data_IF_863128676531
#
_entry.id   IF_863128676531
#
_cell.length_a   1.000
_cell.length_b   1.000
_cell.length_c   1.000
_cell.angle_alpha   90.00
_cell.angle_beta   90.00
_cell.angle_gamma   90.00
#
_symmetry.space_group_name_H-M   'P 1'
#
loop_
_entity.id
_entity.type
_entity.pdbx_description
1 polymer ?
#
# COMPACT_ATOMS: atom_id res chain seq x y z
N UNK A 1 26.69 -6.28 39.26
CA UNK A 1 25.48 -5.80 38.79
C UNK A 1 25.01 -4.20 38.38
N UNK A 2 25.12 -4.08 36.96
CA UNK A 2 25.09 -3.15 36.77
C UNK A 2 23.79 -2.87 35.86
N UNK A 3 22.86 -1.99 36.80
CA UNK A 3 21.63 -1.63 35.86
C UNK A 3 22.13 -0.87 35.00
N UNK A 4 22.12 -1.38 33.51
CA UNK A 4 22.33 -0.15 32.39
C UNK A 4 21.06 0.79 32.88
N UNK A 5 21.88 2.21 32.66
CA UNK A 5 20.70 3.09 32.43
C UNK A 5 19.66 3.85 30.74
N UNK A 6 20.22 2.30 29.96
CA UNK A 6 19.81 2.26 28.87
C UNK A 6 18.14 1.94 28.55
N UNK A 7 17.54 1.06 29.83
CA UNK A 7 16.00 0.62 29.71
C UNK A 7 15.11 1.63 30.40
N UNK A 8 15.66 2.52 30.80
CA UNK A 8 14.67 3.75 31.54
C UNK A 8 14.55 4.86 30.94
N UNK A 9 12.48 5.18 30.50
CA UNK A 9 12.52 5.96 30.27
C UNK A 9 12.28 7.60 30.79
N UNK A 10 13.31 8.45 30.67
CA UNK A 10 13.29 9.90 30.93
C UNK A 10 12.38 10.70 29.44
N UNK A 11 11.55 11.84 31.34
CA UNK A 11 10.63 12.63 30.27
C UNK A 11 11.60 14.17 31.09
N UNK A 12 12.00 15.04 29.60
CA UNK A 12 12.87 15.32 29.04
C UNK A 12 12.30 17.06 29.51
N UNK A 13 11.63 17.12 28.71
CA UNK A 13 10.60 18.42 28.79
C UNK A 13 8.99 18.09 29.04
N UNK A 14 8.29 18.58 29.97
CA UNK A 14 7.07 18.93 29.31
C UNK A 14 6.48 18.73 31.30
N UNK A 15 4.39 19.03 31.52
CA UNK A 15 3.89 19.32 29.85
C UNK A 15 4.30 20.88 29.72
N UNK A 16 4.33 20.87 28.22
CA UNK A 16 3.70 22.01 27.69
C UNK A 16 2.43 22.11 27.09
N UNK A 17 1.50 23.75 27.18
CA UNK A 17 0.48 23.50 26.75
C UNK A 17 0.40 24.34 25.60
N UNK A 18 0.28 23.80 24.45
CA UNK A 18 0.22 24.44 23.44
C UNK A 18 -1.56 24.79 22.62
N UNK A 19 -2.02 25.67 22.07
CA UNK A 19 -2.76 25.62 21.05
C UNK A 19 -2.65 24.94 19.57
N UNK A 20 -3.60 24.03 19.42
CA UNK A 20 -3.57 23.40 18.42
C UNK A 20 -4.48 23.66 17.39
N UNK A 21 -4.26 24.08 15.74
CA UNK A 21 -5.33 24.36 15.08
C UNK A 21 -5.21 22.77 14.06
N UNK A 22 -6.94 22.23 14.21
CA UNK A 22 -7.49 21.17 14.36
C UNK A 22 -8.68 21.48 13.17
N UNK A 23 -8.66 21.39 11.88
CA UNK A 23 -9.21 21.79 10.63
C UNK A 23 -10.11 23.40 11.09
N UNK A 24 -11.08 23.29 11.64
CA UNK A 24 -11.51 24.82 12.00
C UNK A 24 -11.25 25.18 13.14
N UNK A 25 -10.98 24.60 14.07
CA UNK A 25 -10.85 24.38 15.21
C UNK A 25 -10.11 24.44 16.68
N UNK A 26 -9.59 25.04 17.49
CA UNK A 26 -8.44 24.98 18.12
C UNK A 26 -8.88 24.36 19.78
N UNK A 27 -7.62 23.53 19.87
CA UNK A 27 -8.02 22.87 21.38
C UNK A 27 -6.14 23.10 21.71
N UNK A 28 -6.09 22.94 23.10
CA UNK A 28 -5.18 23.09 23.91
C UNK A 28 -4.36 22.07 24.36
N UNK A 29 -3.44 20.99 23.95
CA UNK A 29 -2.75 20.16 23.94
C UNK A 29 -1.92 20.41 25.14
N UNK A 30 -1.10 19.04 25.80
CA UNK A 30 -0.52 19.13 26.80
C UNK A 30 0.85 17.76 26.03
N UNK A 31 1.95 18.89 25.92
CA UNK A 31 2.91 18.18 25.04
C UNK A 31 3.90 17.72 26.25
N UNK A 32 4.42 16.57 25.86
CA UNK A 32 5.55 15.96 26.93
C UNK A 32 7.04 15.69 25.89
N UNK A 33 7.96 15.76 25.57
CA UNK A 33 8.92 15.14 24.74
C UNK A 33 10.18 14.34 25.87
N UNK A 34 10.27 12.66 25.37
CA UNK A 34 10.79 11.75 25.98
C UNK A 34 12.13 11.40 25.32
N UNK A 35 13.05 11.06 26.07
CA UNK A 35 14.00 9.60 24.90
C UNK A 35 14.01 8.52 26.18
N UNK A 36 14.15 8.00 25.18
CA UNK A 36 14.08 6.15 25.38
C UNK A 36 15.44 5.42 24.67
N UNK A 37 16.32 4.69 25.48
CA UNK A 37 17.31 4.15 24.56
C UNK A 37 18.26 5.00 23.74
N UNK A 38 18.22 6.07 24.02
CA UNK A 38 18.87 7.29 23.05
C UNK A 38 18.08 7.69 21.75
N UNK A 39 16.20 7.10 21.62
CA UNK A 39 15.75 7.57 20.75
C UNK A 39 14.72 8.57 21.20
N UNK A 40 14.03 9.59 20.38
CA UNK A 40 13.33 11.05 20.84
C UNK A 40 11.80 10.29 20.32
N UNK A 41 10.88 11.05 21.70
CA UNK A 41 9.98 11.09 21.10
C UNK A 41 9.31 11.99 21.64
N UNK A 42 7.93 12.15 21.02
CA UNK A 42 7.16 13.87 21.74
C UNK A 42 5.66 12.95 21.67
N UNK A 43 4.83 13.54 22.84
CA UNK A 43 3.48 13.14 22.66
C UNK A 43 2.74 14.28 22.64
N UNK A 44 1.87 14.00 22.93
CA UNK A 44 0.32 15.33 22.78
C UNK A 44 -0.49 14.54 23.47
N UNK A 45 -1.39 15.04 24.12
CA UNK A 45 -2.03 14.87 25.21
C UNK A 45 -3.37 15.96 25.07
N UNK A 46 -4.81 15.55 24.65
CA UNK A 46 -5.73 16.76 24.79
C UNK A 46 -7.30 15.73 26.00
N UNK A 47 -7.27 16.61 27.33
CA UNK A 47 -8.37 16.32 27.92
C UNK A 47 -7.17 15.03 29.30
N UNK A 48 -8.71 15.07 29.97
CA UNK A 48 -7.78 14.11 31.45
C UNK A 48 -7.87 12.53 31.16
N UNK A 49 -6.91 11.79 30.66
CA UNK A 49 -6.67 10.34 30.03
C UNK A 49 -7.28 9.63 31.46
N UNK A 50 -7.09 10.21 32.50
CA UNK A 50 -8.02 9.00 33.34
C UNK A 50 -9.63 9.13 33.95
N UNK A 51 -10.09 9.88 33.12
CA UNK A 51 -11.10 10.22 33.07
C UNK A 51 -11.66 9.44 31.83
N UNK A 52 -10.87 8.72 30.81
CA UNK A 52 -11.40 8.11 29.62
C UNK A 52 -11.80 6.51 30.11
N UNK A 53 -12.52 5.69 30.02
CA UNK A 53 -13.14 4.50 30.27
C UNK A 53 -11.98 3.47 28.94
N UNK A 54 -11.78 3.87 27.70
CA UNK A 54 -10.71 3.64 26.88
C UNK A 54 -9.72 4.52 26.17
N UNK A 55 -8.60 5.21 26.41
CA UNK A 55 -8.06 6.09 26.06
C UNK A 55 -7.83 6.22 24.64
N UNK A 56 -8.18 6.93 23.25
CA UNK A 56 -8.07 7.21 22.12
C UNK A 56 -6.68 7.36 22.23
N UNK A 57 -5.87 6.69 21.29
CA UNK A 57 -4.46 6.52 21.35
C UNK A 57 -3.97 6.27 19.89
N UNK A 58 -3.31 7.36 19.56
CA UNK A 58 -2.42 7.17 18.21
C UNK A 58 -1.13 7.01 18.11
N UNK A 59 -0.48 5.73 17.71
CA UNK A 59 1.17 5.53 18.17
C UNK A 59 2.02 6.23 16.53
N UNK A 60 2.66 7.48 16.19
CA UNK A 60 2.65 7.79 14.66
C UNK A 60 4.14 7.32 14.76
N UNK A 61 4.64 6.68 13.37
CA UNK A 61 5.99 6.97 13.08
C UNK A 61 6.49 7.96 12.35
N UNK A 62 7.54 8.82 12.98
CA UNK A 62 7.74 9.77 12.15
C UNK A 62 7.85 9.56 10.56
N UNK A 63 7.27 10.57 9.66
CA UNK A 63 7.48 10.21 8.18
C UNK A 63 7.32 11.65 7.50
N UNK A 64 8.14 12.03 7.22
CA UNK A 64 8.42 13.36 6.78
C UNK A 64 7.84 13.16 5.35
N UNK A 65 8.12 12.47 4.58
CA UNK A 65 7.07 12.70 3.13
C UNK A 65 5.28 12.61 3.26
N UNK A 66 4.40 12.43 4.07
CA UNK A 66 3.44 12.22 4.48
C UNK A 66 3.07 13.29 5.55
N UNK A 67 4.18 13.58 6.56
CA UNK A 67 3.43 14.87 7.72
C UNK A 67 3.69 15.96 7.26
N UNK A 68 5.39 16.45 6.57
CA UNK A 68 5.30 17.70 6.33
C UNK A 68 5.19 17.83 4.75
N UNK A 69 5.54 16.87 3.75
CA UNK A 69 5.35 17.20 2.30
C UNK A 69 4.34 16.70 1.76
N UNK A 70 3.08 16.50 2.35
CA UNK A 70 1.66 16.36 2.09
C UNK A 70 1.80 14.86 0.64
N UNK A 71 2.94 13.95 0.84
CA UNK A 71 3.22 13.21 -0.35
C UNK A 71 1.41 12.04 -0.11
N UNK A 72 1.19 11.85 -1.16
CA UNK A 72 0.44 10.85 -1.84
C UNK A 72 0.53 9.65 -2.19
N UNK A 73 1.63 9.20 -2.03
CA UNK A 73 2.24 7.90 -1.72
C UNK A 73 2.02 6.76 -0.67
N UNK A 74 1.55 7.31 0.47
CA UNK A 74 1.59 6.55 1.76
C UNK A 74 0.04 7.51 2.55
N UNK A 75 -0.09 7.02 3.39
CA UNK A 75 -1.15 7.13 4.28
C UNK A 75 -1.02 7.90 5.65
N UNK A 76 0.29 8.08 5.59
CA UNK A 76 1.02 8.66 7.56
C UNK A 76 -0.10 10.09 7.73
N UNK A 77 0.50 11.04 6.71
CA UNK A 77 -0.40 12.42 6.68
C UNK A 77 -2.19 12.06 7.23
N UNK A 78 -2.66 11.50 6.34
CA UNK A 78 -4.59 11.22 6.39
C UNK A 78 -4.08 10.81 7.79
N UNK A 79 -3.43 9.91 8.30
CA UNK A 79 -3.59 9.26 9.71
C UNK A 79 -3.24 10.01 10.86
N UNK A 80 -2.51 10.97 10.57
CA UNK A 80 -2.23 11.56 11.48
C UNK A 80 -3.08 12.51 11.80
N UNK A 81 -3.54 13.56 10.57
CA UNK A 81 -4.64 14.52 10.82
C UNK A 81 -5.38 13.82 11.36
N UNK A 82 -6.33 12.51 10.94
CA UNK A 82 -7.85 12.00 11.08
C UNK A 82 -7.43 11.32 13.03
N UNK A 83 -6.22 11.03 13.22
CA UNK A 83 -5.98 10.69 14.53
C UNK A 83 -6.10 12.09 15.87
N UNK A 84 -6.04 13.45 15.15
CA UNK A 84 -6.16 14.23 16.06
C UNK A 84 -7.22 15.20 15.95
N UNK A 85 -8.32 15.16 14.82
CA UNK A 85 -9.36 14.78 14.65
C UNK A 85 -10.35 14.04 15.28
N UNK A 86 -9.77 12.95 15.44
CA UNK A 86 -10.89 12.23 16.04
C UNK A 86 -10.53 12.56 17.77
N UNK A 87 -9.40 12.48 18.33
CA UNK A 87 -9.40 12.98 19.59
C UNK A 87 -9.68 14.37 19.87
N UNK A 88 -9.77 15.27 19.06
CA UNK A 88 -10.36 16.51 18.93
C UNK A 88 -11.78 16.83 19.22
N UNK A 89 -12.51 15.94 18.66
CA UNK A 89 -14.46 15.50 18.97
C UNK A 89 -14.16 14.68 19.93
N UNK A 90 -13.50 13.73 20.46
CA UNK A 90 -13.85 13.14 21.75
C UNK A 90 -13.11 13.54 22.95
N UNK A 91 -12.61 14.75 22.45
CA UNK A 91 -12.03 15.99 23.63
C UNK A 91 -11.27 15.12 25.12
N UNK A 92 -10.45 13.95 24.36
CA UNK A 92 -9.79 13.03 24.97
C UNK A 92 -8.95 12.25 23.92
N UNK A 93 -8.18 12.32 24.36
CA UNK A 93 -6.94 11.29 24.15
C UNK A 93 -5.05 11.58 23.81
N UNK A 94 -4.71 10.52 23.10
CA UNK A 94 -3.13 10.74 22.76
C UNK A 94 -2.64 10.49 21.22
N UNK A 95 -1.38 11.08 21.31
CA UNK A 95 -0.82 10.46 19.83
C UNK A 95 0.47 10.91 20.96
N UNK A 96 1.39 9.55 20.34
CA UNK A 96 2.67 9.04 20.77
C UNK A 96 3.68 9.19 19.29
N UNK A 97 4.36 10.07 19.14
CA UNK A 97 5.24 10.74 18.28
C UNK A 97 6.47 9.98 18.31
N UNK A 98 6.99 9.05 17.28
CA UNK A 98 8.45 8.17 17.63
C UNK A 98 9.25 8.80 16.46
N UNK A 99 9.74 10.29 16.96
CA UNK A 99 10.87 10.90 15.83
C UNK A 99 11.69 10.29 14.99
N UNK A 100 12.67 9.34 15.70
CA UNK A 100 13.34 8.54 14.91
C UNK A 100 12.81 7.50 14.12
N UNK A 101 11.58 7.61 14.00
CA UNK A 101 11.25 5.95 13.70
C UNK A 101 10.84 6.19 11.48
N UNK A 102 11.52 7.12 11.17
CA UNK A 102 11.58 7.77 9.80
C UNK A 102 11.77 6.32 9.09
N UNK A 103 11.07 5.97 7.97
CA UNK A 103 11.33 4.40 7.11
C UNK A 103 11.29 3.49 7.90
N UNK A 104 10.42 3.33 8.79
CA UNK A 104 10.00 2.16 9.96
C UNK A 104 11.47 2.08 10.46
N UNK A 105 12.59 2.82 10.86
CA UNK A 105 13.57 3.27 12.10
C UNK A 105 14.57 3.18 11.10
N UNK A 106 15.05 3.21 9.93
CA UNK A 106 15.72 3.36 9.23
C UNK A 106 16.67 4.74 9.20
N UNK A 107 15.41 5.74 9.56
CA UNK A 107 15.85 7.55 9.64
C UNK A 107 15.49 7.61 8.01
N UNK A 108 15.14 9.58 8.27
CA UNK A 108 14.71 10.30 7.39
C UNK A 108 15.87 10.25 6.05
N UNK A 109 17.12 10.18 6.05
CA UNK A 109 17.70 9.82 4.98
C UNK A 109 18.16 8.82 4.06
N UNK A 110 17.88 7.52 4.88
CA UNK A 110 17.33 6.30 3.84
C UNK A 110 16.05 6.05 3.39
N UNK A 111 15.20 6.68 3.85
CA UNK A 111 13.74 7.18 3.33
C UNK A 111 14.10 8.26 1.88
N UNK A 112 14.79 8.95 1.95
CA UNK A 112 15.08 9.91 0.35
C UNK A 112 16.07 8.75 -0.40
N UNK A 113 16.61 8.43 0.26
CA UNK A 113 17.55 6.55 -1.20
C UNK A 113 16.72 5.91 -1.51
N UNK A 114 15.37 5.34 -0.14
CA UNK A 114 14.71 4.55 -0.61
C UNK A 114 13.59 5.16 -2.34
N UNK A 115 13.63 6.35 -1.93
CA UNK A 115 12.74 7.18 -3.25
C UNK A 115 13.49 6.76 -4.27
N UNK A 116 14.68 7.24 -3.94
CA UNK A 116 15.71 7.75 -5.34
C UNK A 116 16.22 5.77 -5.72
N UNK A 117 16.20 4.98 -5.25
CA UNK A 117 16.02 4.01 -5.29
C UNK A 117 14.89 3.24 -6.17
N UNK A 118 13.60 3.46 -6.17
CA UNK A 118 12.66 2.86 -6.54
C UNK A 118 12.68 3.88 -7.99
N UNK A 119 12.90 4.98 -8.24
CA UNK A 119 12.54 6.31 -9.01
C UNK A 119 13.82 5.95 -10.62
N UNK A 120 15.00 6.21 -9.66
CA UNK A 120 15.96 5.98 -10.95
C UNK A 120 16.84 5.10 -11.06
N UNK A 121 16.76 4.38 -10.44
CA UNK A 121 17.29 2.59 -10.08
C UNK A 121 16.02 1.69 -10.77
N UNK A 122 15.08 1.83 -10.64
CA UNK A 122 13.72 1.23 -10.76
C UNK A 122 14.15 -0.44 -9.95
N UNK A 123 14.58 -0.49 -8.72
CA UNK A 123 14.61 -1.25 -7.83
C UNK A 123 13.47 -1.53 -6.63
N UNK A 124 12.85 -3.15 -6.35
CA UNK A 124 11.93 -3.67 -6.13
C UNK A 124 12.13 -3.20 -4.60
N UNK A 125 11.02 -3.69 -3.74
CA UNK A 125 11.15 -3.41 -2.23
C UNK A 125 12.62 -3.94 -1.27
N UNK A 126 12.43 -5.21 -1.69
CA UNK A 126 13.62 -6.36 -1.16
C UNK A 126 15.06 -5.82 -1.85
N UNK A 127 15.61 -5.86 -3.00
CA UNK A 127 16.70 -4.87 -3.23
C UNK A 127 16.99 -3.46 -2.88
N UNK A 128 16.02 -3.06 -2.45
CA UNK A 128 16.23 -1.98 -1.92
C UNK A 128 17.12 -1.79 -0.07
N UNK A 129 16.19 -2.98 0.52
CA UNK A 129 16.45 -2.89 1.43
C UNK A 129 17.68 -4.18 2.07
N UNK A 130 17.96 -5.08 0.76
CA UNK A 130 19.06 -5.76 1.11
C UNK A 130 20.51 -4.58 0.40
N UNK A 131 20.48 -3.94 -0.33
CA UNK A 131 21.43 -2.41 -0.42
C UNK A 131 21.69 -2.13 0.89
N UNK A 132 20.33 -1.77 2.17
CA UNK A 132 20.89 -1.03 2.91
C UNK A 132 21.28 -1.82 4.22
N UNK A 133 21.51 -3.44 3.87
CA UNK A 133 22.03 -4.46 4.90
C UNK A 133 20.74 -4.42 6.20
N UNK A 134 19.48 -4.30 6.16
CA UNK A 134 18.83 -4.04 7.29
C UNK A 134 17.52 -4.33 6.95
N UNK A 135 16.67 -4.46 8.30
CA UNK A 135 15.80 -5.34 8.04
C UNK A 135 14.61 -4.63 7.25
N UNK A 136 13.35 -5.51 6.99
CA UNK A 136 12.18 -4.81 6.34
C UNK A 136 11.64 -3.46 7.75
N UNK A 137 11.44 -4.01 8.56
CA UNK A 137 10.86 -3.18 9.82
C UNK A 137 12.37 -2.89 10.77
N UNK A 138 12.64 -1.63 11.48
CA UNK A 138 13.68 -1.70 12.53
C UNK A 138 13.08 -1.40 13.90
N UNK A 139 11.84 -0.96 14.19
CA UNK A 139 11.02 0.14 14.87
C UNK A 139 10.68 -0.78 16.34
N UNK A 140 10.76 -0.14 17.11
CA UNK A 140 10.54 -0.55 18.54
C UNK A 140 9.87 0.03 19.44
N UNK A 141 8.64 -0.57 20.16
CA UNK A 141 7.42 0.00 20.70
C UNK A 141 7.67 0.35 22.04
N UNK A 142 8.85 -0.34 22.99
CA UNK A 142 8.91 -0.23 24.36
C UNK A 142 9.16 0.71 24.56
N UNK A 143 9.44 2.38 24.20
CA UNK A 143 9.16 3.21 24.72
C UNK A 143 7.67 4.10 25.10
N UNK A 144 6.50 3.09 23.54
CA UNK A 144 5.49 3.46 23.99
C UNK A 144 4.62 2.84 24.96
N UNK A 145 5.28 1.75 25.34
CA UNK A 145 4.87 0.95 26.76
C UNK A 145 5.17 1.78 28.15
N UNK A 146 6.08 2.44 27.60
CA UNK A 146 7.03 2.73 29.20
C UNK A 146 6.35 4.48 29.15
N UNK A 147 5.66 4.92 28.04
CA UNK A 147 5.12 6.47 28.53
C UNK A 147 3.78 5.78 28.65
N UNK A 148 3.01 5.37 28.14
CA UNK A 148 1.65 4.74 28.41
C UNK A 148 1.64 4.66 30.04
N UNK A 149 2.67 3.70 30.95
CA UNK A 149 2.78 3.57 32.49
C UNK A 149 3.27 4.32 32.91
N UNK A 150 3.86 5.34 32.40
CA UNK A 150 4.61 6.98 32.99
C UNK A 150 3.07 7.94 32.81
N UNK A 151 2.29 7.97 32.17
CA UNK A 151 1.18 8.71 32.45
C UNK A 151 -0.50 8.02 32.71
N UNK A 152 0.16 6.77 33.17
CA UNK A 152 -0.87 5.96 33.81
C UNK A 152 -2.44 5.41 32.63
N UNK A 153 -1.76 5.16 31.81
CA UNK A 153 -2.77 5.17 31.14
C UNK A 153 -2.93 3.52 31.07
N UNK A 154 -4.25 2.71 31.54
CA UNK A 154 -4.47 0.91 31.24
C UNK A 154 -4.89 0.06 30.36
N UNK A 155 -6.40 1.41 29.86
CA UNK A 155 -7.16 0.95 28.94
C UNK A 155 -7.20 2.00 27.37
N UNK A 156 -7.21 1.21 26.72
CA UNK A 156 -6.85 1.97 24.77
C UNK A 156 -7.74 1.40 24.25
N UNK A 157 -7.89 2.75 23.18
CA UNK A 157 -8.70 2.23 21.84
C UNK A 157 -7.71 2.62 20.61
N UNK A 158 -7.02 1.96 20.55
CA UNK A 158 -5.48 1.96 19.69
C UNK A 158 -6.41 2.24 17.47
N UNK A 159 -5.76 3.23 17.25
CA UNK A 159 -6.08 3.90 15.83
C UNK A 159 -5.05 3.31 15.55
N UNK A 160 -5.15 1.86 15.23
CA UNK A 160 -3.84 1.16 14.20
C UNK A 160 -4.91 0.10 13.16
N UNK A 161 -4.13 -0.15 11.84
CA UNK A 161 -4.20 -1.75 11.18
C UNK A 161 -2.91 -2.27 11.32
N UNK A 162 -1.71 -2.03 11.91
CA UNK A 162 -0.74 -2.67 12.47
C UNK A 162 -1.25 -3.62 13.17
N UNK A 163 -1.43 -4.69 13.30
CA UNK A 163 -1.46 -6.24 14.05
C UNK A 163 -0.22 -6.10 15.51
N UNK A 164 0.52 -6.05 15.12
CA UNK A 164 2.19 -6.17 15.41
C UNK A 164 1.80 -5.04 16.63
N UNK A 165 1.70 -3.88 16.45
CA UNK A 165 1.08 -3.06 18.06
C UNK A 165 0.61 -3.11 18.93
N UNK A 166 -1.18 -3.72 18.40
CA UNK A 166 -1.96 -4.19 19.07
C UNK A 166 -1.79 -5.31 19.86
N UNK A 167 -0.81 -6.60 19.27
CA UNK A 167 -0.42 -7.77 20.22
C UNK A 167 0.84 -7.44 21.36
N UNK A 168 1.62 -6.27 20.72
CA UNK A 168 2.72 -5.83 21.46
C UNK A 168 2.30 -5.32 22.99
N UNK A 169 0.81 -3.83 22.65
CA UNK A 169 0.83 -3.67 23.62
C UNK A 169 -0.15 -4.43 25.09
N UNK A 170 -1.12 -5.37 24.71
CA UNK A 170 -1.40 -6.40 25.28
C UNK A 170 -0.69 -7.53 26.17
N UNK A 171 0.34 -7.86 25.41
CA UNK A 171 1.80 -8.47 25.42
C UNK A 171 2.12 -7.76 26.95
N UNK A 172 2.39 -6.42 26.83
CA UNK A 172 3.03 -5.32 27.71
C UNK A 172 1.49 -4.98 28.92
N UNK A 173 0.81 -6.21 29.08
CA UNK A 173 -0.15 -5.86 30.05
C UNK A 173 -1.18 -4.96 29.87
N UNK A 174 -1.75 -4.09 28.81
CA UNK A 174 -2.48 -3.12 28.35
C UNK A 174 -3.86 -3.71 27.75
N UNK A 175 -5.26 -3.15 28.46
CA UNK A 175 -6.02 -3.29 28.04
C UNK A 175 -6.11 -3.18 26.61
N UNK A 176 -6.56 -3.26 25.43
CA UNK A 176 -5.92 -2.81 23.98
C UNK A 176 -7.71 -3.26 23.22
N UNK A 177 -8.38 -2.02 22.44
CA UNK A 177 -9.65 -2.33 21.37
C UNK A 177 -8.81 -1.72 20.01
N UNK A 178 -9.46 -2.02 19.56
CA UNK A 178 -8.90 -1.76 17.74
C UNK A 178 -9.48 -0.62 17.75
N UNK A 179 -9.31 0.59 17.10
CA UNK A 179 -10.19 1.55 16.11
C UNK A 179 -9.25 1.99 14.75
N UNK A 180 -10.11 1.27 13.77
CA UNK A 180 -9.49 1.20 12.35
C UNK A 180 -9.19 2.66 11.73
N UNK A 181 -7.99 2.93 11.04
CA UNK A 181 -7.64 4.40 10.62
C UNK A 181 -6.82 4.06 9.19
N UNK A 182 -7.53 4.53 7.61
CA UNK A 182 -6.69 4.14 7.14
C UNK A 182 -7.29 5.20 6.05
N UNK A 183 -6.42 5.81 4.97
CA UNK A 183 -6.67 6.63 3.64
C UNK A 183 -7.63 5.73 3.06
N UNK A 184 -8.47 6.40 1.34
CA UNK A 184 -8.83 5.79 0.65
C UNK A 184 -7.65 5.60 -0.14
N UNK A 185 -7.99 4.53 -1.35
CA UNK A 185 -6.86 4.25 -2.40
C UNK A 185 -7.52 5.18 -3.06
N UNK A 186 -6.06 5.44 -3.62
CA UNK A 186 -5.70 6.55 -4.88
C UNK A 186 -4.63 5.68 -6.03
N UNK A 187 -4.35 6.27 -7.27
CA UNK A 187 -3.19 5.80 -8.07
C UNK A 187 -2.03 6.20 -7.36
N UNK A 188 -1.73 6.78 -6.15
CA UNK A 188 -0.61 7.11 -5.79
C UNK A 188 -0.15 6.25 -4.67
N UNK A 189 -1.04 5.78 -3.77
CA UNK A 189 -1.03 4.83 -2.41
C UNK A 189 -1.30 3.51 -2.44
N UNK A 190 -1.78 2.88 -3.77
CA UNK A 190 -2.14 2.01 -3.84
C UNK A 190 -1.72 0.92 -3.23
N UNK A 191 -0.42 1.07 -4.26
CA UNK A 191 0.62 0.11 -4.62
C UNK A 191 1.44 -0.01 -3.39
N UNK A 192 1.83 1.02 -2.82
CA UNK A 192 2.80 1.13 -1.89
C UNK A 192 1.30 0.73 -0.76
N UNK A 193 0.32 0.51 -0.17
CA UNK A 193 -0.74 0.36 0.95
C UNK A 193 -0.89 -1.19 0.43
N UNK A 194 -1.14 -1.67 -0.63
CA UNK A 194 -1.31 -3.11 -0.85
C UNK A 194 0.40 -3.93 -0.60
N UNK A 195 1.38 -3.78 -1.08
CA UNK A 195 2.26 -3.64 -0.18
C UNK A 195 2.76 -4.20 1.32
N UNK A 196 2.56 -3.24 1.79
CA UNK A 196 2.48 -3.04 3.68
C UNK A 196 1.31 -4.21 4.17
N UNK A 197 0.28 -4.75 3.56
CA UNK A 197 -0.74 -5.93 3.63
C UNK A 197 -0.07 -7.04 3.79
N UNK A 198 0.20 -7.35 2.63
CA UNK A 198 0.94 -8.53 2.70
C UNK A 198 2.20 -8.47 3.01
N UNK A 199 3.01 -7.75 3.58
CA UNK A 199 4.49 -7.71 4.12
C UNK A 199 4.49 -7.45 5.78
N UNK A 200 3.27 -6.78 6.18
CA UNK A 200 3.61 -6.21 7.62
C UNK A 200 2.28 -6.76 8.35
N UNK A 201 1.61 -7.71 7.85
CA UNK A 201 0.06 -8.03 8.15
C UNK A 201 -0.79 -6.93 8.43
N UNK A 202 -0.93 -5.99 7.66
CA UNK A 202 -1.58 -4.55 8.71
C UNK A 202 -2.76 -4.93 7.57
N UNK A 203 -3.82 -4.92 8.85
CA UNK A 203 -5.84 -5.31 8.55
C UNK A 203 -6.39 -4.09 7.90
N UNK A 204 -5.93 -4.03 6.90
CA UNK A 204 -6.56 -2.77 5.76
C UNK A 204 -8.22 -3.64 5.14
N UNK A 205 -9.06 -2.85 5.12
CA UNK A 205 -10.55 -3.08 4.88
C UNK A 205 -10.50 -3.91 3.03
N UNK A 206 -9.60 -3.31 2.32
CA UNK A 206 -9.50 -3.56 0.85
C UNK A 206 -8.89 -4.58 0.42
N UNK A 207 -9.11 -5.78 -0.48
CA UNK A 207 -8.64 -6.41 -1.17
C UNK A 207 -6.85 -6.42 -1.77
N UNK A 208 -6.23 -6.93 -1.69
CA UNK A 208 -4.33 -6.97 -2.50
C UNK A 208 -4.57 -7.22 -3.86
N UNK A 209 -3.94 -6.69 -5.37
CA UNK A 209 -4.04 -7.07 -5.90
C UNK A 209 -3.80 -9.02 -6.20
N UNK A 210 -2.64 -9.38 -5.19
CA UNK A 210 -3.06 -10.92 -4.97
C UNK A 210 -4.03 -11.57 -4.69
N UNK A 211 -5.04 -10.72 -3.70
CA UNK A 211 -6.77 -11.32 -4.02
C UNK A 211 -7.34 -11.65 -4.78
N UNK A 212 -7.42 -10.40 -5.65
CA UNK A 212 -7.86 -10.43 -7.17
C UNK A 212 -6.96 -10.82 -7.96
N UNK A 213 -5.80 -11.35 -8.16
CA UNK A 213 -5.29 -12.20 -8.94
C UNK A 213 -5.51 -14.08 -8.85
N UNK A 214 -6.05 -14.38 -7.51
CA UNK A 214 -5.89 -15.89 -6.81
C UNK A 214 -6.87 -16.38 -7.89
N UNK A 215 -8.20 -15.92 -8.05
CA UNK A 215 -9.18 -16.48 -8.82
C UNK A 215 -9.06 -16.97 -10.35
N UNK A 216 -8.45 -15.86 -10.52
CA UNK A 216 -8.04 -15.70 -12.50
C UNK A 216 -6.68 -16.84 -12.60
N UNK A 217 -5.74 -17.22 -11.95
CA UNK A 217 -4.86 -17.98 -11.86
C UNK A 217 -5.46 -19.26 -11.27
N UNK A 218 -6.39 -19.18 -10.67
CA UNK A 218 -7.01 -20.82 -10.13
C UNK A 218 -7.93 -21.21 -11.77
N UNK A 219 -8.32 -20.29 -12.09
CA UNK A 219 -9.39 -20.86 -13.52
C UNK A 219 -7.91 -21.50 -14.64
N UNK A 220 -7.26 -20.54 -14.94
CA UNK A 220 -6.16 -20.68 -15.82
C UNK A 220 -5.08 -21.68 -15.22
N UNK A 221 -4.76 -22.05 -14.38
CA UNK A 221 -3.86 -22.82 -14.37
C UNK A 221 -3.66 -24.36 -14.67
N UNK A 222 -5.17 -24.82 -14.77
CA UNK A 222 -5.40 -26.23 -15.36
C UNK A 222 -5.34 -26.00 -16.86
N UNK A 223 -5.17 -25.26 -17.36
CA UNK A 223 -5.79 -24.88 -19.18
C UNK A 223 -4.34 -23.85 -19.41
N UNK A 224 -3.07 -24.21 -20.26
CA UNK A 224 -2.41 -23.38 -20.43
C UNK A 224 -3.20 -22.48 -21.79
N UNK A 225 -3.86 -22.35 -22.59
CA UNK A 225 -4.91 -21.86 -23.36
C UNK A 225 -5.83 -21.04 -23.27
N UNK A 226 -6.26 -21.37 -21.80
CA UNK A 226 -7.28 -20.45 -20.87
C UNK A 226 -6.94 -19.25 -20.53
N UNK A 227 -7.34 -17.52 -21.04
CA UNK A 227 -7.00 -16.50 -20.59
C UNK A 227 -8.47 -16.38 -19.40
N UNK A 228 -8.25 -15.69 -18.28
CA UNK A 228 -8.93 -15.41 -17.50
C UNK A 228 -8.83 -14.00 -17.00
N UNK A 229 -9.72 -12.78 -17.48
CA UNK A 229 -9.62 -11.04 -17.21
C UNK A 229 -10.73 -11.01 -16.06
N UNK A 230 -10.39 -9.70 -15.21
CA UNK A 230 -11.81 -8.87 -14.74
C UNK A 230 -11.60 -7.84 -14.23
N UNK A 231 -12.51 -6.59 -14.37
CA UNK A 231 -12.35 -5.45 -13.78
C UNK A 231 -13.10 -4.80 -12.49
N UNK A 232 -12.28 -4.40 -11.81
CA UNK A 232 -12.32 -4.04 -10.61
C UNK A 232 -13.07 -2.32 -10.18
N UNK A 233 -14.48 -2.05 -9.80
CA UNK A 233 -14.35 -0.55 -9.74
C UNK A 233 -13.85 -0.15 -8.09
N UNK A 234 -12.88 0.85 -7.50
CA UNK A 234 -13.05 1.73 -6.59
C UNK A 234 -12.25 0.48 -5.65
N UNK A 235 -11.88 -0.60 -6.11
CA UNK A 235 -11.00 -1.60 -5.13
C UNK A 235 -11.91 -2.09 -4.42
N UNK A 236 -13.13 -2.43 -4.89
CA UNK A 236 -14.29 -3.06 -4.13
C UNK A 236 -15.07 -4.03 -4.58
N UNK A 237 -15.60 -4.10 -5.65
CA UNK A 237 -16.87 -4.59 -6.69
C UNK A 237 -16.29 -4.94 -8.37
N UNK A 238 -16.11 -6.23 -8.24
CA UNK A 238 -15.81 -6.67 -9.63
C UNK A 238 -17.03 -5.91 -10.56
N UNK A 239 -16.74 -5.53 -11.67
CA UNK A 239 -18.10 -4.99 -12.96
C UNK A 239 -17.61 -5.44 -13.88
N UNK A 240 -16.80 -5.92 -14.25
CA UNK A 240 -16.71 -7.14 -15.30
C UNK A 240 -15.65 -8.31 -15.04
N UNK A 241 -15.95 -9.69 -15.47
CA UNK A 241 -14.84 -10.72 -15.78
C UNK A 241 -15.37 -11.72 -16.63
N UNK A 242 -13.98 -12.15 -17.73
CA UNK A 242 -14.27 -13.27 -18.86
C UNK A 242 -13.43 -14.18 -18.54
N UNK A 243 -13.41 -15.55 -18.91
CA UNK A 243 -12.70 -16.58 -19.26
C UNK A 243 -12.96 -17.07 -20.33
N UNK A 244 -11.73 -17.69 -21.21
CA UNK A 244 -11.84 -18.26 -21.91
C UNK A 244 -10.74 -18.66 -23.09
N UNK A 245 -10.92 -19.24 -24.10
CA UNK A 245 -9.56 -19.77 -24.96
C UNK A 245 -9.39 -18.57 -26.21
N UNK A 246 -10.39 -17.24 -26.08
CA UNK A 246 -10.18 -16.57 -26.87
C UNK A 246 -8.51 -15.32 -26.78
N UNK A 247 -7.97 -15.24 -28.21
CA UNK A 247 -6.66 -14.18 -27.51
C UNK A 247 -6.87 -13.33 -27.56
N UNK A 248 -8.59 -12.64 -27.78
CA UNK A 248 -9.17 -11.45 -27.87
C UNK A 248 -9.35 -10.92 -26.49
N UNK A 249 -8.42 -11.16 -25.19
CA UNK A 249 -8.91 -11.03 -23.51
C UNK A 249 -10.09 -9.49 -24.06
N UNK A 250 -9.64 -8.54 -23.89
CA UNK A 250 -10.13 -7.37 -24.15
C UNK A 250 -11.53 -6.99 -24.66
N UNK A 251 -11.61 -7.34 -25.99
CA UNK A 251 -13.10 -7.33 -26.34
C UNK A 251 -13.95 -7.99 -25.73
N UNK A 252 -13.78 -9.60 -25.26
CA UNK A 252 -14.60 -10.06 -24.79
C UNK A 252 -15.03 -9.62 -23.01
N UNK A 253 -13.63 -9.29 -22.66
CA UNK A 253 -13.98 -8.27 -21.35
C UNK A 253 -14.57 -7.10 -21.15
N UNK A 254 -14.38 -6.49 -22.12
CA UNK A 254 -14.80 -4.98 -21.80
C UNK A 254 -16.44 -5.04 -22.88
N UNK A 255 -17.06 -6.29 -23.35
CA UNK A 255 -18.54 -6.53 -24.10
C UNK A 255 -18.88 -7.13 -22.40
N UNK A 256 -18.46 -7.16 -21.35
CA UNK A 256 -19.45 -6.85 -19.99
C UNK A 256 -19.38 -6.12 -19.40
N UNK A 257 -18.28 -5.34 -19.58
CA UNK A 257 -18.75 -3.81 -18.84
C UNK A 257 -19.87 -2.64 -19.29
N UNK A 258 -20.46 -1.74 -18.22
CA UNK A 258 -21.67 -1.05 -18.83
C UNK A 258 -20.62 0.41 -19.14
N UNK A 259 -21.61 0.75 -20.19
CA UNK A 259 -21.12 2.02 -21.18
C UNK A 259 -21.02 2.96 -19.98
N UNK A 260 -19.52 4.05 -19.90
CA UNK A 260 -19.26 4.97 -19.34
C UNK A 260 -19.13 4.78 -17.76
N UNK A 261 -18.39 3.86 -17.29
CA UNK A 261 -18.39 3.37 -15.89
C UNK A 261 -17.78 4.29 -15.19
N UNK A 262 -18.73 5.16 -13.88
CA UNK A 262 -18.16 6.25 -12.99
C UNK A 262 -17.09 4.82 -11.90
N UNK A 263 -16.62 5.55 -11.33
CA UNK A 263 -15.51 5.26 -10.25
C UNK A 263 -13.95 5.03 -11.37
N UNK A 264 -13.31 4.33 -10.24
CA UNK A 264 -11.95 4.05 -10.45
C UNK A 264 -11.95 2.74 -10.92
N UNK A 265 -11.00 2.39 -11.99
CA UNK A 265 -11.05 1.19 -12.72
C UNK A 265 -9.85 0.40 -12.78
N UNK A 266 -9.56 -0.64 -11.96
CA UNK A 266 -8.25 -1.76 -12.15
C UNK A 266 -8.76 -2.63 -13.35
N UNK A 267 -7.81 -3.35 -13.54
CA UNK A 267 -8.31 -4.64 -14.59
C UNK A 267 -6.89 -5.15 -14.28
N UNK A 268 -7.20 -6.55 -14.40
CA UNK A 268 -6.77 -7.82 -13.71
C UNK A 268 -6.79 -8.68 -14.91
N UNK A 269 -5.39 -9.61 -15.26
CA UNK A 269 -5.36 -10.46 -16.37
C UNK A 269 -4.42 -11.59 -16.05
N UNK A 270 -5.07 -12.51 -16.31
CA UNK A 270 -4.18 -13.88 -15.97
C UNK A 270 -2.56 -13.90 -16.91
N UNK A 271 -2.69 -13.07 -18.14
CA UNK A 271 -1.72 -13.26 -19.13
C UNK A 271 -1.49 -11.73 -19.38
N UNK A 272 0.11 -11.27 -19.88
CA UNK A 272 0.57 -10.19 -20.78
C UNK A 272 -0.79 -9.51 -21.49
N UNK A 273 -1.29 -8.49 -21.42
CA UNK A 273 -1.96 -7.80 -22.44
C UNK A 273 -1.41 -7.87 -23.67
N UNK A 274 -2.15 -7.71 -24.88
CA UNK A 274 -1.43 -7.35 -26.57
C UNK A 274 -1.40 -5.79 -26.38
N UNK A 275 -0.43 -4.92 -27.19
CA UNK A 275 -0.78 -3.13 -27.58
C UNK A 275 -1.77 -2.64 -27.59
N UNK A 276 -3.01 -3.55 -28.43
CA UNK A 276 -4.09 -3.01 -28.87
C UNK A 276 -5.17 -3.34 -27.20
N UNK A 277 -4.83 -4.17 -27.18
CA UNK A 277 -5.69 -4.53 -25.65
C UNK A 277 -5.11 -3.36 -24.74
N UNK A 278 -3.92 -2.92 -24.48
CA UNK A 278 -3.47 -1.94 -23.87
C UNK A 278 -4.13 -0.52 -24.02
N UNK A 279 -4.72 -0.66 -25.48
CA UNK A 279 -5.15 0.80 -25.82
C UNK A 279 -6.96 0.82 -25.73
N UNK A 280 -7.34 -0.27 -25.77
CA UNK A 280 -8.75 -0.48 -25.02
C UNK A 280 -8.87 0.02 -23.74
N UNK A 281 -7.96 -0.83 -22.97
CA UNK A 281 -8.41 -0.56 -21.40
C UNK A 281 -8.05 0.74 -21.16
N UNK A 282 -7.52 1.53 -21.59
CA UNK A 282 -7.14 3.07 -21.03
C UNK A 282 -8.17 3.55 -21.72
N UNK A 283 -8.69 3.16 -23.09
CA UNK A 283 -9.95 3.97 -23.45
C UNK A 283 -11.38 3.70 -21.98
N UNK A 284 -11.26 3.09 -21.50
CA UNK A 284 -12.28 2.80 -20.41
C UNK A 284 -11.91 3.78 -19.15
N UNK A 285 -10.71 4.25 -19.33
CA UNK A 285 -10.85 5.47 -18.25
C UNK A 285 -9.99 4.76 -16.79
N UNK A 286 -9.68 3.03 -17.00
CA UNK A 286 -8.93 2.39 -16.51
C UNK A 286 -7.48 2.99 -16.10
N UNK A 287 -6.49 3.13 -14.41
CA UNK A 287 -5.85 3.05 -14.36
C UNK A 287 -4.79 2.50 -14.04
N UNK A 288 -5.22 1.35 -13.88
CA UNK A 288 -4.20 0.46 -13.50
C UNK A 288 -4.54 -0.95 -14.63
N UNK A 289 -3.42 -1.95 -15.12
CA UNK A 289 -3.88 -2.92 -16.05
C UNK A 289 -3.01 -3.84 -15.08
N UNK A 290 -3.02 -4.72 -13.96
CA UNK A 290 -2.57 -5.13 -13.44
C UNK A 290 -2.08 -6.95 -13.56
N UNK A 291 -0.76 -7.39 -13.94
CA UNK A 291 -0.38 -9.05 -14.00
C UNK A 291 0.46 -9.45 -13.27
N UNK A 292 0.27 -10.88 -13.18
CA UNK A 292 0.86 -11.77 -12.20
C UNK A 292 2.27 -12.06 -12.94
N UNK A 293 3.03 -11.14 -13.24
CA UNK A 293 4.50 -11.72 -13.42
C UNK A 293 5.54 -10.57 -13.14
N UNK A 294 6.32 -11.04 -12.17
CA UNK A 294 7.49 -9.61 -11.98
C UNK A 294 8.35 -8.90 -12.92
N UNK A 295 8.21 -9.50 -14.10
CA UNK A 295 9.08 -8.87 -15.49
C UNK A 295 8.01 -8.38 -16.39
N UNK A 296 8.10 -6.78 -16.64
CA UNK A 296 6.99 -6.51 -17.59
C UNK A 296 8.45 -6.48 -19.13
N UNK A 297 7.91 -6.99 -19.99
CA UNK A 297 8.31 -6.23 -21.39
C UNK A 297 8.51 -4.89 -21.52
N UNK A 298 9.30 -4.57 -21.80
CA UNK A 298 10.24 -2.80 -22.11
C UNK A 298 9.15 -2.41 -22.59
N UNK A 299 8.47 -3.22 -23.97
CA UNK A 299 7.48 -2.68 -24.78
C UNK A 299 6.12 -2.26 -24.67
N UNK A 300 5.92 -3.26 -23.48
CA UNK A 300 4.69 -2.94 -22.85
C UNK A 300 4.46 -1.80 -21.88
N UNK A 301 5.83 -1.77 -21.03
CA UNK A 301 5.69 0.02 -20.13
C UNK A 301 6.10 1.00 -20.86
N UNK A 302 6.63 1.13 -21.95
CA UNK A 302 6.35 2.01 -22.49
C UNK A 302 5.16 2.62 -23.53
N UNK A 303 4.52 1.84 -24.25
CA UNK A 303 2.84 1.82 -24.52
C UNK A 303 2.01 2.61 -23.39
N UNK A 304 2.11 1.43 -22.31
CA UNK A 304 1.47 1.96 -21.16
C UNK A 304 1.80 3.18 -20.54
N UNK A 305 2.67 3.80 -20.82
CA UNK A 305 3.28 4.98 -20.48
C UNK A 305 2.99 5.98 -21.21
N UNK A 306 2.84 5.87 -22.17
CA UNK A 306 2.44 6.71 -23.43
C UNK A 306 0.63 6.33 -23.60
N UNK A 307 -0.08 5.67 -23.18
CA UNK A 307 -1.59 5.89 -23.23
C UNK A 307 -1.79 6.52 -21.64
N UNK A 308 -0.92 6.92 -20.48
CA UNK A 308 -1.55 7.32 -19.79
C UNK A 308 -1.98 5.70 -18.50
N UNK A 309 -1.83 4.91 -18.68
CA UNK A 309 -2.60 3.48 -18.13
C UNK A 309 -1.03 3.30 -17.08
N UNK A 310 -1.14 2.87 -16.07
CA UNK A 310 -0.26 2.00 -15.48
C UNK A 310 0.05 0.28 -15.65
N UNK A 311 1.25 -0.08 -16.48
CA UNK A 311 0.89 -1.49 -16.31
C UNK A 311 1.74 -1.90 -14.93
N UNK A 312 1.32 -3.01 -13.82
CA UNK A 312 1.84 -3.13 -12.72
C UNK A 312 1.84 -4.80 -12.62
N UNK A 313 2.85 -4.94 -12.14
CA UNK A 313 3.60 -6.41 -11.89
C UNK A 313 2.78 -6.32 -10.56
N UNK A 314 2.25 -8.00 -10.35
CA UNK A 314 2.07 -8.39 -9.26
C UNK A 314 2.48 -9.55 -8.94
N UNK A 315 3.62 -10.20 -9.49
CA UNK A 315 4.52 -11.21 -9.10
C UNK A 315 4.35 -11.67 -7.55
N UNK A 316 4.37 -11.09 -6.97
CA UNK A 316 3.78 -11.75 -5.47
C UNK A 316 2.97 -12.18 -5.44
N UNK A 317 2.71 -13.23 -3.97
CA UNK A 317 1.74 -14.28 -4.15
C UNK A 317 1.53 -14.49 -5.43
N UNK A 318 2.29 -14.94 -6.33
CA UNK A 318 1.88 -15.83 -7.58
C UNK A 318 2.00 -16.85 -7.20
N UNK A 319 0.56 -17.74 -7.50
CA UNK A 319 0.73 -19.45 -7.69
C UNK A 319 1.31 -19.68 -8.79
N UNK A 320 1.36 -19.37 -9.97
CA UNK A 320 2.18 -20.03 -10.78
C UNK A 320 3.52 -20.65 -11.18
N UNK A 321 3.89 -21.40 -10.16
CA UNK A 321 4.88 -22.57 -9.76
C UNK A 321 6.11 -22.40 -11.45
N UNK A 322 5.92 -23.03 -11.95
CA UNK A 322 6.40 -22.07 -13.38
C UNK A 322 5.54 -20.90 -13.88
N UNK A 323 6.21 -20.13 -14.85
CA UNK A 323 5.39 -19.14 -15.71
C UNK A 323 4.63 -19.86 -16.58
N UNK A 324 3.43 -19.51 -16.89
CA UNK A 324 2.69 -20.03 -17.81
C UNK A 324 3.49 -19.28 -19.05
N UNK A 325 3.51 -20.03 -20.39
CA UNK A 325 3.81 -19.46 -21.51
C UNK A 325 3.38 -18.20 -21.85
N UNK A 326 3.46 -16.80 -22.14
CA UNK A 326 3.18 -15.96 -22.78
C UNK A 326 3.56 -15.41 -24.02
N UNK A 327 2.73 -14.64 -24.72
CA UNK A 327 2.87 -14.08 -25.50
C UNK A 327 4.01 -13.02 -25.84
N UNK A 328 4.36 -12.96 -26.44
CA UNK A 328 5.62 -12.25 -26.74
C UNK A 328 5.73 -11.01 -28.13
N UNK A 329 5.92 -9.85 -28.15
CA UNK A 329 5.83 -9.18 -29.41
C UNK A 329 7.30 -9.54 -30.18
N UNK A 330 7.33 -9.86 -31.32
CA UNK A 330 7.97 -10.46 -32.30
C UNK A 330 8.17 -9.47 -33.21
N UNK A 331 7.36 -8.85 -34.21
CA UNK A 331 7.35 -7.73 -34.92
C UNK A 331 5.76 -6.99 -34.71
N UNK A 332 6.46 -5.68 -35.59
CA UNK A 332 5.43 -4.50 -35.79
C UNK A 332 5.49 -4.00 -37.37
N UNK A 333 5.09 -4.62 -38.04
CA UNK A 333 5.12 -4.63 -39.92
C UNK A 333 3.73 -4.23 -40.20
N UNK A 334 3.68 -2.68 -40.59
CA UNK A 334 2.70 -1.88 -41.27
C UNK A 334 1.20 -1.71 -40.26
N UNK A 335 0.39 -2.07 -40.37
CA UNK A 335 -0.64 -1.51 -39.53
C UNK A 335 -1.18 -3.13 -38.27
N UNK A 336 -0.31 -4.04 -38.51
CA UNK A 336 -0.16 -5.48 -37.70
C UNK A 336 0.93 -5.81 -36.53
N UNK A 337 0.90 -6.11 -35.37
CA UNK A 337 1.48 -6.63 -35.00
C UNK A 337 1.64 -9.08 -34.76
N UNK A 338 2.53 -8.90 -34.78
CA UNK A 338 3.12 -10.05 -34.64
C UNK A 338 3.55 -10.88 -32.62
N UNK A 339 2.90 -11.51 -32.84
CA UNK A 339 3.54 -12.19 -31.27
C UNK A 339 3.73 -14.01 -31.44
N UNK A 340 4.70 -13.81 -30.23
CA UNK A 340 5.14 -15.42 -30.55
C UNK A 340 4.69 -16.10 -29.28
N UNK A 341 4.55 -17.51 -29.37
CA UNK A 341 4.44 -18.21 -27.78
C UNK A 341 4.90 -19.63 -28.21
N UNK A 342 6.38 -19.78 -27.50
CA UNK A 342 6.66 -21.18 -28.32
C UNK A 342 6.71 -21.09 -30.15
N UNK A 343 6.61 -22.22 -30.46
CA UNK A 343 6.51 -22.45 -32.06
C UNK A 343 5.80 -21.63 -32.43
N UNK A 344 4.63 -21.19 -31.72
CA UNK A 344 3.21 -20.54 -32.63
C UNK A 344 3.33 -19.23 -32.75
N UNK A 345 2.99 -18.63 -34.08
CA UNK A 345 2.14 -16.86 -33.86
C UNK A 345 1.11 -16.64 -34.44
N UNK A 346 0.65 -15.68 -34.11
CA UNK A 346 -0.02 -14.70 -34.03
C UNK A 346 -0.54 -13.56 -33.88
N UNK A 347 -0.96 -12.93 -35.45
CA UNK A 347 -1.14 -11.34 -35.89
C UNK A 347 -2.37 -10.73 -35.52
N UNK A 348 -2.09 -9.52 -34.60
CA UNK A 348 -3.19 -8.96 -34.34
C UNK A 348 -3.39 -7.25 -35.36
N UNK A 349 -4.41 -6.74 -35.75
CA UNK A 349 -4.16 -5.34 -36.64
C UNK A 349 -4.13 -4.59 -35.49
N UNK A 350 -3.58 -3.29 -35.16
CA UNK A 350 -3.35 -2.07 -34.72
C UNK A 350 -4.76 -1.85 -33.83
N UNK A 351 -5.83 -1.77 -34.46
CA UNK A 351 -7.59 -1.21 -34.47
C UNK A 351 -7.87 -2.12 -33.76
N UNK A 352 -7.50 -3.91 -33.23
CA UNK A 352 -8.08 -4.57 -32.59
C UNK A 352 -8.81 -5.41 -32.95
N UNK A 353 -8.49 -5.58 -35.10
CA UNK A 353 -9.08 -6.77 -35.32
C UNK A 353 -8.48 -7.83 -35.17
N UNK A 354 -9.38 -8.96 -34.88
CA UNK A 354 -8.49 -10.51 -35.06
C UNK A 354 -8.51 -10.91 -36.76
N UNK A 355 -6.95 -11.22 -36.76
CA UNK A 355 -7.21 -12.20 -38.39
C UNK A 355 -5.93 -13.29 -38.00
N UNK A 356 -6.37 -14.17 -38.47
CA UNK A 356 -5.60 -15.79 -38.72
C UNK A 356 -4.12 -16.24 -38.27
N UNK A 357 -4.63 -17.04 -37.58
CA UNK A 357 -3.52 -18.10 -37.05
C UNK A 357 -2.80 -18.73 -38.14
N UNK A 358 -1.46 -18.00 -38.36
CA UNK A 358 -0.53 -18.84 -39.51
C UNK A 358 0.41 -20.24 -39.04
#
# INVERSE_FOLDING_TARGET
MTSSHADQLEMIVGPVRLPLKIDDSVNYFQLHYFEFQGKRWACAALGDLAAQEAVPLRIESACFFGHVMHSQQCDCGFQLDEAFRRISQRQGGLVIYGIDQDARGLGIEKHFRIYDYRQNHQLDTDEVYQRFHAPLDSRSYEAVAAILRFLKVESILLMSNNRARLEFLREQGFRVERDQIEAPLTRYNMATMMLEKEDLAYQWSFQTHGDWLRPLQDQAEAHPDRRAARIVRDNQQVVAEWQGDSWDVARHLLAGLAPQPAGELVIYLSDLPRLDELAAYAATGARFVVVPFATLPGYLETEARRLGIKLQDWGRENKYAQPRPQWQLEDQTGDSHVYRRGDERRTCRRDGAADAVA
#
